data_IF_333894087782
#
_entry.id   IF_333894087782
#
_cell.length_a   1.000
_cell.length_b   1.000
_cell.length_c   1.000
_cell.angle_alpha   90.00
_cell.angle_beta   90.00
_cell.angle_gamma   90.00
#
_symmetry.space_group_name_H-M   'P 1'
#
loop_
_entity.id
_entity.type
_entity.pdbx_description
1 polymer ?
#
# COMPACT_ATOMS: atom_id res chain seq x y z
N UNK A 1 -56.76 -22.55 30.73
CA UNK A 1 -55.40 -22.81 29.88
C UNK A 1 -55.13 -22.72 28.71
N UNK A 2 -54.31 -21.47 28.52
CA UNK A 2 -53.88 -20.82 26.80
C UNK A 2 -52.46 -22.06 26.73
N UNK A 3 -52.41 -22.32 25.66
CA UNK A 3 -52.43 -20.96 24.81
C UNK A 3 -51.11 -20.98 23.98
N UNK A 4 -50.59 -21.54 22.55
CA UNK A 4 -49.55 -21.93 21.85
C UNK A 4 -48.62 -20.82 21.44
N UNK A 5 -47.58 -20.95 21.93
CA UNK A 5 -46.77 -19.78 21.02
C UNK A 5 -45.58 -20.62 20.36
N UNK A 6 -45.34 -20.19 19.48
CA UNK A 6 -43.66 -20.84 18.33
C UNK A 6 -42.66 -19.93 19.35
N UNK A 7 -41.52 -20.66 19.83
CA UNK A 7 -40.47 -20.43 20.17
C UNK A 7 -39.83 -19.62 19.11
N UNK A 8 -39.37 -18.29 18.87
CA UNK A 8 -38.59 -18.00 17.78
C UNK A 8 -37.16 -18.22 17.90
N UNK A 9 -36.63 -18.57 16.12
CA UNK A 9 -35.19 -18.70 15.78
C UNK A 9 -34.10 -17.96 16.85
N UNK A 10 -33.15 -18.78 17.48
CA UNK A 10 -31.59 -18.48 17.94
C UNK A 10 -31.06 -18.38 16.46
N UNK A 11 -31.09 -17.38 16.18
CA UNK A 11 -30.29 -15.99 15.29
C UNK A 11 -30.42 -15.08 15.74
N UNK A 12 -30.07 -14.66 16.42
CA UNK A 12 -29.76 -13.23 16.14
C UNK A 12 -28.81 -12.66 15.15
N UNK A 13 -29.18 -11.92 14.34
CA UNK A 13 -28.71 -10.58 13.10
C UNK A 13 -27.47 -10.09 14.53
N UNK A 14 -26.18 -10.22 14.33
CA UNK A 14 -25.30 -9.54 14.80
C UNK A 14 -25.30 -8.64 14.49
N UNK A 15 -26.15 -7.49 14.42
CA UNK A 15 -25.96 -5.42 13.75
C UNK A 15 -24.65 -5.50 13.43
N UNK A 16 -24.22 -5.71 12.34
CA UNK A 16 -23.03 -4.87 11.83
C UNK A 16 -22.55 -4.05 12.42
N UNK A 17 -21.27 -4.00 13.50
CA UNK A 17 -20.52 -2.89 14.00
C UNK A 17 -20.59 -1.54 13.40
N UNK A 18 -20.64 -0.77 14.10
CA UNK A 18 -21.21 0.72 13.96
C UNK A 18 -20.21 1.11 12.87
N UNK A 19 -21.09 1.16 11.45
CA UNK A 19 -20.13 2.28 10.61
C UNK A 19 -18.83 3.32 10.99
N UNK A 20 -17.57 3.17 10.79
CA UNK A 20 -16.97 3.96 11.36
C UNK A 20 -17.38 5.09 10.90
N UNK A 21 -17.59 6.52 11.14
CA UNK A 21 -17.67 7.95 10.83
C UNK A 21 -16.77 8.44 9.95
N UNK A 22 -17.58 8.49 8.60
CA UNK A 22 -16.42 8.26 7.18
C UNK A 22 -16.05 10.03 7.15
N UNK A 23 -15.88 10.60 8.40
CA UNK A 23 -14.52 11.84 8.07
C UNK A 23 -13.57 11.44 8.63
N UNK A 24 -12.38 11.60 7.94
CA UNK A 24 -10.71 11.39 7.82
C UNK A 24 -10.25 9.66 8.02
N UNK A 25 -11.16 8.75 6.67
CA UNK A 25 -9.60 7.66 6.86
C UNK A 25 -8.50 8.55 5.93
N UNK A 26 -7.61 8.15 6.66
CA UNK A 26 -6.24 9.12 5.90
C UNK A 26 -6.28 8.11 4.70
N UNK A 27 -6.18 8.67 3.40
CA UNK A 27 -5.74 8.23 2.05
C UNK A 27 -4.57 7.33 1.90
N UNK A 28 -4.22 6.33 2.47
CA UNK A 28 -2.97 5.24 3.04
C UNK A 28 -2.41 5.82 1.62
N UNK A 29 -0.97 6.34 1.58
CA UNK A 29 0.02 6.43 0.51
C UNK A 29 0.48 4.97 -0.04
N UNK A 30 0.21 4.68 -0.91
CA UNK A 30 0.74 3.45 -1.76
C UNK A 30 2.11 3.72 -1.76
N UNK A 31 2.71 4.39 -1.68
CA UNK A 31 4.19 4.54 -1.82
C UNK A 31 5.28 4.38 -0.50
N UNK A 32 4.21 4.28 0.71
CA UNK A 32 4.68 3.87 1.57
C UNK A 32 5.23 2.49 1.77
N UNK A 33 6.33 2.31 2.44
CA UNK A 33 7.12 1.10 2.92
C UNK A 33 6.85 0.32 3.44
N UNK A 34 6.25 -0.59 3.18
CA UNK A 34 6.05 -2.06 4.42
C UNK A 34 7.03 -3.11 4.24
N UNK A 35 8.11 -3.22 5.42
CA UNK A 35 9.28 -4.02 4.96
C UNK A 35 10.00 -3.69 3.46
N UNK A 36 10.43 -2.49 3.41
CA UNK A 36 11.52 -2.14 2.74
C UNK A 36 11.04 -2.37 1.17
N UNK A 37 9.45 -2.07 1.37
CA UNK A 37 9.30 -1.58 -0.14
C UNK A 37 7.90 -1.51 -0.45
N UNK A 38 7.53 -0.64 -0.98
CA UNK A 38 6.38 0.20 -0.75
C UNK A 38 5.24 -1.08 -1.99
N UNK A 39 3.90 -1.26 -1.59
CA UNK A 39 2.75 -2.02 -2.35
C UNK A 39 2.89 -1.87 -3.63
N UNK A 40 3.08 -0.58 -4.20
CA UNK A 40 3.36 0.25 -5.59
C UNK A 40 4.24 -0.93 -6.15
N UNK A 41 5.27 -1.05 -5.61
CA UNK A 41 6.64 -1.67 -6.28
C UNK A 41 6.23 -3.31 -6.28
N UNK A 42 5.65 -3.90 -4.90
CA UNK A 42 5.39 -5.22 -4.98
C UNK A 42 4.05 -5.44 -6.07
N UNK A 43 3.36 -5.03 -6.18
CA UNK A 43 2.16 -4.67 -7.28
C UNK A 43 2.90 -4.94 -8.99
N UNK A 44 3.84 -4.24 -8.88
CA UNK A 44 4.54 -3.61 -10.23
C UNK A 44 5.53 -5.22 -10.29
N UNK A 45 6.20 -5.92 -9.51
CA UNK A 45 7.09 -6.85 -9.14
C UNK A 45 6.38 -8.17 -9.98
N UNK A 46 5.16 -8.30 -8.90
CA UNK A 46 3.59 -9.51 -9.25
C UNK A 46 3.36 -9.30 -10.70
N UNK A 47 3.35 -8.22 -11.14
CA UNK A 47 3.09 -7.88 -12.33
C UNK A 47 3.93 -8.19 -13.76
N UNK A 48 4.92 -8.18 -13.06
CA UNK A 48 6.40 -8.18 -14.06
C UNK A 48 6.95 -9.91 -14.06
N UNK A 49 6.35 -10.80 -12.80
CA UNK A 49 6.53 -12.34 -12.83
C UNK A 49 5.89 -12.61 -13.80
N UNK A 50 4.79 -12.13 -13.87
CA UNK A 50 4.12 -13.07 -15.17
C UNK A 50 3.96 -12.73 -16.79
N UNK A 51 5.07 -11.54 -16.69
CA UNK A 51 5.83 -11.42 -18.11
C UNK A 51 4.93 -9.82 -18.45
N UNK A 52 4.56 -8.85 -17.85
CA UNK A 52 4.31 -7.46 -17.97
C UNK A 52 5.42 -7.04 -17.56
N UNK A 53 6.09 -6.46 -19.14
CA UNK A 53 7.01 -5.58 -18.83
C UNK A 53 7.07 -3.78 -18.08
N UNK A 54 5.89 -3.07 -18.94
CA UNK A 54 6.14 -1.98 -18.70
C UNK A 54 4.66 -1.47 -18.33
N UNK A 55 4.54 -1.89 -16.93
CA UNK A 55 3.04 -1.44 -16.29
C UNK A 55 2.63 0.52 -16.23
N UNK A 56 1.96 0.90 -17.17
CA UNK A 56 1.50 2.46 -16.64
C UNK A 56 0.77 2.36 -15.21
N UNK A 57 1.55 3.49 -14.59
CA UNK A 57 1.10 3.58 -13.48
C UNK A 57 0.51 5.06 -13.39
N UNK A 58 -0.55 5.49 -12.44
CA UNK A 58 -1.60 6.46 -12.79
C UNK A 58 -2.04 6.61 -11.29
N UNK A 59 -1.53 8.04 -10.54
CA UNK A 59 -1.60 8.66 -9.10
C UNK A 59 -3.03 9.52 -9.63
N UNK A 60 -4.49 9.06 -9.15
CA UNK A 60 -5.31 10.38 -8.61
C UNK A 60 -4.75 11.27 -7.27
N UNK A 61 -4.62 12.73 -7.64
CA UNK A 61 -4.77 13.51 -6.16
C UNK A 61 -6.04 13.01 -5.45
N UNK A 62 -6.87 12.85 -6.59
CA UNK A 62 -8.43 13.46 -5.50
C UNK A 62 -9.08 11.86 -4.52
N UNK A 63 -8.11 10.80 -4.51
CA UNK A 63 -8.80 9.99 -3.58
C UNK A 63 -9.91 9.08 -4.17
N UNK A 64 -9.95 8.32 -5.47
CA UNK A 64 -11.56 7.88 -5.79
C UNK A 64 -10.97 6.25 -5.06
N UNK A 65 -12.37 6.10 -4.69
CA UNK A 65 -12.74 4.62 -3.96
C UNK A 65 -13.74 3.19 -5.28
N UNK A 66 -12.79 3.92 -6.28
CA UNK A 66 -13.60 3.09 -7.53
C UNK A 66 -12.91 2.13 -8.54
N UNK A 67 -12.86 1.28 -8.46
CA UNK A 67 -12.39 0.16 -9.97
C UNK A 67 -11.91 1.04 -11.21
N UNK A 68 -12.93 1.20 -11.31
CA UNK A 68 -12.62 2.13 -12.40
C UNK A 68 -12.85 4.12 -11.97
N UNK A 69 -12.49 4.65 -12.84
CA UNK A 69 -12.32 6.14 -12.74
C UNK A 69 -13.86 6.68 -12.54
N UNK A 70 -14.97 7.33 -12.18
CA UNK A 70 -15.91 7.87 -11.83
C UNK A 70 -16.10 8.89 -12.69
N UNK A 71 -17.18 8.86 -13.19
CA UNK A 71 -17.44 10.24 -13.90
C UNK A 71 -17.41 11.76 -13.82
N UNK A 72 -17.29 11.32 -12.26
CA UNK A 72 -17.00 12.96 -11.40
C UNK A 72 -15.26 13.19 -11.23
N UNK A 73 -14.34 12.35 -11.72
CA UNK A 73 -13.23 12.40 -11.53
C UNK A 73 -12.95 13.57 -12.50
N UNK A 74 -11.43 14.63 -11.93
CA UNK A 74 -11.34 15.27 -12.77
C UNK A 74 -10.64 15.18 -13.90
N UNK A 75 -11.59 15.90 -14.69
CA UNK A 75 -10.97 15.55 -16.90
C UNK A 75 -9.93 15.38 -16.79
N UNK A 76 -8.86 15.89 -16.15
CA UNK A 76 -7.46 15.43 -16.65
C UNK A 76 -7.02 13.84 -16.44
N UNK A 77 -7.38 13.46 -15.00
CA UNK A 77 -7.31 12.16 -14.57
C UNK A 77 -7.95 11.45 -15.74
N UNK A 78 -9.15 11.83 -15.82
CA UNK A 78 -9.63 11.01 -16.55
C UNK A 78 -9.21 10.71 -18.24
N UNK A 79 -8.97 11.80 -18.61
CA UNK A 79 -7.71 11.78 -20.06
C UNK A 79 -6.28 10.88 -19.82
N UNK A 80 -5.53 11.12 -18.93
CA UNK A 80 -4.66 10.62 -18.59
C UNK A 80 -5.17 8.89 -18.77
N UNK A 81 -5.95 8.62 -17.72
CA UNK A 81 -6.17 6.53 -17.53
C UNK A 81 -6.98 6.69 -19.31
N UNK A 82 -7.83 7.48 -20.25
CA UNK A 82 -8.24 6.72 -20.90
C UNK A 82 -6.73 6.85 -21.99
N UNK A 83 -5.61 7.81 -22.21
CA UNK A 83 -4.65 7.45 -22.94
C UNK A 83 -3.63 6.57 -22.91
N UNK A 84 -3.48 5.68 -21.17
CA UNK A 84 -2.67 4.96 -20.55
C UNK A 84 -3.20 3.64 -21.38
N UNK A 85 -4.88 3.56 -20.81
CA UNK A 85 -5.60 2.44 -21.71
C UNK A 85 -5.43 1.76 -22.82
N UNK A 86 -5.09 2.93 -23.60
CA UNK A 86 -5.51 3.23 -25.32
C UNK A 86 -3.98 3.01 -25.94
N UNK A 87 -2.26 3.47 -25.00
CA UNK A 87 -1.53 3.23 -25.15
C UNK A 87 -1.06 1.45 -24.88
N UNK A 88 -1.63 0.81 -24.01
CA UNK A 88 -1.42 -0.19 -23.69
C UNK A 88 -2.16 -1.59 -24.50
N UNK A 89 -3.39 -1.04 -25.23
CA UNK A 89 -3.92 -1.66 -26.06
C UNK A 89 -3.38 -1.00 -27.70
N UNK A 90 -2.60 -0.59 -27.80
CA UNK A 90 -2.39 -0.03 -29.24
C UNK A 90 -1.11 -0.72 -29.13
N UNK A 91 -0.16 -1.07 -27.96
CA UNK A 91 0.73 -1.86 -27.81
C UNK A 91 0.65 -3.56 -27.91
N UNK A 92 -0.65 -4.08 -28.51
CA UNK A 92 -0.78 -5.39 -29.02
C UNK A 92 -1.03 -6.28 -27.71
N UNK A 93 -0.77 -5.86 -26.49
CA UNK A 93 -1.23 -6.94 -25.46
C UNK A 93 -2.32 -7.93 -26.04
N UNK A 94 -2.24 -9.02 -25.49
CA UNK A 94 -3.35 -10.00 -25.41
C UNK A 94 -4.33 -9.68 -24.35
N UNK A 95 -3.57 -9.29 -22.62
CA UNK A 95 -4.21 -9.73 -21.86
C UNK A 95 -4.09 -8.27 -20.98
N UNK A 96 -5.39 -7.20 -20.92
CA UNK A 96 -5.09 -5.87 -20.09
C UNK A 96 -4.87 -6.59 -18.76
N UNK A 97 -4.36 -6.12 -17.21
CA UNK A 97 -4.25 -6.10 -16.24
C UNK A 97 -5.18 -4.61 -15.90
N UNK A 98 -6.01 -4.71 -14.84
CA UNK A 98 -6.42 -3.17 -14.54
C UNK A 98 -6.14 -3.58 -12.66
N UNK A 99 -5.32 -2.80 -12.10
CA UNK A 99 -5.08 -2.82 -10.70
C UNK A 99 -5.04 -1.30 -10.21
N UNK A 100 -5.90 -1.79 -9.36
CA UNK A 100 -6.10 -0.16 -8.12
C UNK A 100 -4.89 -0.84 -6.75
N UNK A 101 -3.96 -0.09 -7.18
CA UNK A 101 -3.33 -0.54 -5.79
C UNK A 101 -3.85 -0.15 -4.13
N UNK A 102 -4.65 -0.76 -3.40
CA UNK A 102 -5.62 -0.91 -2.60
C UNK A 102 -5.73 -1.40 -1.47
N UNK A 103 -5.61 -2.75 -2.05
CA UNK A 103 -5.51 -4.03 -0.90
C UNK A 103 -4.13 -4.67 -0.69
N UNK A 104 -3.31 -5.04 -0.16
CA UNK A 104 -2.98 -6.56 -0.04
C UNK A 104 -3.52 -7.44 0.01
N UNK A 105 -2.86 -8.52 -1.05
CA UNK A 105 -3.52 -9.71 -1.34
C UNK A 105 -2.14 -10.90 -1.42
N UNK A 106 -1.86 -11.79 -0.58
CA UNK A 106 -1.34 -13.23 -1.15
C UNK A 106 -1.63 -13.63 -2.66
N UNK A 107 -2.72 -13.41 -3.88
CA UNK A 107 -2.91 -13.95 -4.91
C UNK A 107 -2.35 -14.20 -5.86
N UNK A 108 -2.00 -15.14 -6.09
CA UNK A 108 -1.00 -15.18 -7.15
C UNK A 108 -1.72 -14.83 -8.88
N UNK A 109 -0.86 -13.96 -9.36
CA UNK A 109 -1.56 -13.40 -11.05
C UNK A 109 -1.35 -13.97 -11.70
N UNK A 110 -0.34 -15.38 -11.60
CA UNK A 110 -0.32 -15.82 -12.58
C UNK A 110 -1.37 -16.60 -12.42
N UNK A 111 -2.32 -17.24 -11.32
CA UNK A 111 -3.36 -18.17 -10.74
C UNK A 111 -4.65 -17.58 -11.77
N UNK A 112 -4.41 -15.93 -11.20
CA UNK A 112 -5.66 -15.07 -12.27
C UNK A 112 -5.88 -15.32 -13.77
N UNK A 113 -4.62 -15.10 -14.24
CA UNK A 113 -4.57 -15.06 -15.82
C UNK A 113 -4.67 -16.25 -15.89
N UNK A 114 -4.37 -17.56 -15.59
CA UNK A 114 -4.31 -19.13 -16.11
C UNK A 114 -6.25 -19.16 -15.93
N UNK A 115 -6.75 -18.86 -14.64
CA UNK A 115 -8.46 -18.96 -14.80
C UNK A 115 -9.12 -18.16 -15.70
N UNK A 116 -8.38 -16.99 -16.09
CA UNK A 116 -8.68 -16.04 -16.90
C UNK A 116 -8.85 -16.42 -18.62
N UNK A 117 -7.67 -17.15 -18.83
CA UNK A 117 -7.52 -18.03 -19.98
C UNK A 117 -8.45 -19.35 -20.11
N UNK A 118 -8.57 -20.03 -19.33
CA UNK A 118 -8.96 -21.15 -19.26
C UNK A 118 -10.88 -20.85 -19.71
N UNK A 119 -11.03 -19.64 -18.46
CA UNK A 119 -12.75 -19.40 -18.85
C UNK A 119 -12.99 -19.08 -20.36
N UNK A 120 -12.16 -18.42 -21.20
CA UNK A 120 -12.86 -17.47 -22.41
C UNK A 120 -13.53 -16.31 -22.01
N UNK A 121 -13.26 -15.79 -20.75
CA UNK A 121 -13.65 -15.45 -20.16
C UNK A 121 -13.52 -13.52 -20.41
N UNK A 122 -14.47 -12.37 -20.74
CA UNK A 122 -14.33 -11.00 -21.61
C UNK A 122 -13.78 -10.34 -20.35
N UNK A 123 -13.86 -10.65 -19.29
CA UNK A 123 -13.69 -9.67 -18.46
C UNK A 123 -13.31 -10.47 -16.75
N UNK A 124 -12.26 -11.31 -16.12
CA UNK A 124 -12.62 -11.72 -14.59
C UNK A 124 -11.95 -10.89 -14.11
N UNK A 125 -12.66 -10.69 -12.70
CA UNK A 125 -12.18 -9.81 -11.67
C UNK A 125 -12.22 -10.42 -10.25
N UNK A 126 -11.09 -10.39 -9.32
CA UNK A 126 -10.43 -10.95 -8.21
C UNK A 126 -11.47 -10.49 -6.89
N UNK A 127 -12.39 -11.24 -6.22
CA UNK A 127 -12.91 -11.66 -5.03
C UNK A 127 -12.35 -12.06 -3.85
N UNK A 128 -12.32 -11.75 -2.59
CA UNK A 128 -12.12 -12.51 -1.56
C UNK A 128 -13.76 -12.14 -0.88
N UNK A 129 -13.76 -13.33 0.32
CA UNK A 129 -15.38 -13.38 0.75
C UNK A 129 -16.18 -11.76 1.50
N UNK A 130 -15.10 -10.69 1.58
CA UNK A 130 -15.03 -9.64 2.17
C UNK A 130 -15.38 -8.31 1.25
N UNK A 131 -15.07 -9.05 -0.16
CA UNK A 131 -15.55 -7.93 -1.22
C UNK A 131 -14.32 -8.24 -2.44
N UNK A 132 -14.34 -7.16 -3.58
CA UNK A 132 -13.14 -7.13 -4.37
C UNK A 132 -12.18 -6.84 -4.12
N UNK A 133 -11.31 -7.65 -4.67
CA UNK A 133 -9.67 -7.00 -4.62
C UNK A 133 -9.07 -6.16 -5.24
N UNK A 134 -10.35 -4.91 -5.70
CA UNK A 134 -9.74 -4.18 -7.36
C UNK A 134 -8.44 -4.51 -8.53
N UNK A 135 -8.77 -5.81 -8.55
CA UNK A 135 -7.88 -6.43 -9.65
C UNK A 135 -9.09 -6.91 -10.46
N UNK A 136 -8.43 -6.77 -11.75
CA UNK A 136 -9.00 -7.78 -13.12
C UNK A 136 -8.40 -8.06 -14.76
N UNK A 137 -8.33 -9.14 -14.93
CA UNK A 137 -7.94 -9.12 -15.86
C UNK A 137 -8.90 -8.77 -17.30
N UNK A 138 -8.47 -8.41 -18.27
CA UNK A 138 -9.45 -8.11 -19.91
C UNK A 138 -8.99 -8.35 -21.13
N UNK A 139 -9.64 -9.18 -21.67
CA UNK A 139 -9.21 -9.70 -23.19
C UNK A 139 -9.30 -8.16 -24.18
N UNK A 140 -7.98 -7.92 -24.28
CA UNK A 140 -7.82 -6.54 -25.38
C UNK A 140 -8.47 -6.48 -26.30
N UNK A 141 -8.90 -7.76 -27.25
CA UNK A 141 -9.67 -7.77 -28.67
C UNK A 141 -11.05 -7.22 -28.29
N UNK A 142 -11.47 -6.95 -26.93
CA UNK A 142 -12.69 -6.30 -26.99
C UNK A 142 -12.62 -4.56 -26.96
N UNK A 143 -11.13 -4.42 -26.76
CA UNK A 143 -10.94 -2.70 -26.98
C UNK A 143 -10.40 -2.34 -28.19
N UNK A 144 -10.05 -3.31 -28.83
CA UNK A 144 -9.76 -2.81 -30.50
C UNK A 144 -10.71 -1.94 -30.61
N UNK A 145 -10.24 -0.66 -31.51
CA UNK A 145 -11.32 0.40 -32.20
C UNK A 145 -11.80 1.06 -31.07
N UNK A 146 -11.19 1.20 -29.93
CA UNK A 146 -12.05 2.49 -29.15
C UNK A 146 -12.16 3.68 -29.48
N UNK A 147 -12.73 4.54 -29.92
CA UNK A 147 -12.17 6.01 -29.98
C UNK A 147 -12.05 6.84 -28.83
N UNK A 148 -11.40 6.35 -27.85
CA UNK A 148 -10.71 6.86 -26.85
C UNK A 148 -12.29 6.65 -25.82
N UNK A 149 -12.98 5.64 -25.97
CA UNK A 149 -14.21 5.64 -24.92
C UNK A 149 -14.12 4.61 -24.06
N UNK A 150 -12.80 4.00 -23.56
CA UNK A 150 -12.64 3.06 -23.08
C UNK A 150 -13.38 2.39 -21.56
N UNK A 151 -13.57 3.57 -20.95
CA UNK A 151 -14.16 3.04 -19.77
C UNK A 151 -15.51 3.34 -19.53
N UNK A 152 -16.26 3.30 -21.04
CA UNK A 152 -17.66 3.56 -21.10
C UNK A 152 -17.69 1.53 -21.78
N UNK A 153 -16.72 1.24 -22.54
CA UNK A 153 -16.94 -0.27 -23.24
C UNK A 153 -16.47 -1.16 -21.68
N UNK A 154 -15.46 -1.11 -20.81
CA UNK A 154 -15.20 -1.29 -19.66
C UNK A 154 -16.47 -1.96 -18.87
N UNK A 155 -16.98 -0.26 -18.67
CA UNK A 155 -18.62 -0.89 -17.68
C UNK A 155 -18.91 -1.48 -18.55
N UNK A 156 -19.70 -1.65 -19.26
CA UNK A 156 -20.43 -2.32 -20.11
C UNK A 156 -19.90 -3.89 -20.32
N UNK A 157 -18.79 -4.26 -19.83
CA UNK A 157 -18.32 -5.82 -19.30
C UNK A 157 -18.61 -5.78 -18.26
N UNK A 158 -18.42 -5.30 -17.12
CA UNK A 158 -19.17 -5.57 -15.66
C UNK A 158 -20.02 -6.54 -16.17
N UNK A 159 -21.71 -6.30 -16.28
CA UNK A 159 -22.72 -7.60 -16.26
C UNK A 159 -21.69 -9.03 -16.15
N UNK A 160 -20.95 -8.97 -17.83
CA UNK A 160 -20.69 -10.09 -18.13
C UNK A 160 -19.36 -10.62 -17.28
N UNK A 161 -18.63 -9.76 -16.05
CA UNK A 161 -17.31 -10.54 -15.66
C UNK A 161 -17.68 -11.83 -14.97
N UNK A 162 -16.76 -12.51 -15.14
CA UNK A 162 -16.37 -13.40 -14.13
C UNK A 162 -16.03 -13.50 -12.99
N UNK A 163 -16.21 -13.90 -12.14
CA UNK A 163 -15.81 -13.77 -10.70
C UNK A 163 -14.74 -15.37 -10.19
N UNK A 164 -13.04 -14.50 -10.08
CA UNK A 164 -12.03 -14.83 -9.90
C UNK A 164 -12.40 -15.16 -7.86
N UNK A 165 -12.76 -16.25 -7.15
CA UNK A 165 -12.57 -16.26 -5.67
C UNK A 165 -11.65 -16.27 -5.05
N UNK A 166 -11.01 -15.73 -4.46
CA UNK A 166 -9.80 -16.20 -3.65
C UNK A 166 -9.88 -16.24 -2.45
N UNK A 167 -9.32 -17.10 -1.73
CA UNK A 167 -9.47 -17.42 -0.07
C UNK A 167 -8.27 -17.55 0.50
N UNK A 168 -7.05 -16.83 0.54
CA UNK A 168 -6.08 -16.78 1.20
C UNK A 168 -6.17 -15.18 1.96
N UNK A 169 -4.84 -14.85 2.18
CA UNK A 169 -4.53 -13.54 2.91
C UNK A 169 -4.72 -12.60 2.07
N UNK A 170 -5.60 -11.45 3.23
CA UNK A 170 -5.92 -10.19 2.56
C UNK A 170 -5.95 -9.43 3.75
N UNK A 171 -5.79 -8.19 3.60
CA UNK A 171 -5.21 -7.03 4.10
C UNK A 171 -5.54 -5.62 3.56
N UNK A 172 -7.09 -5.05 3.94
CA UNK A 172 -7.52 -4.01 3.55
C UNK A 172 -7.11 -2.68 3.47
N UNK A 173 -6.20 -2.36 4.36
CA UNK A 173 -5.36 -1.38 4.58
C UNK A 173 -6.61 -0.32 4.44
N UNK A 174 -7.23 0.23 5.23
CA UNK A 174 -8.35 0.61 5.44
C UNK A 174 -7.41 2.07 6.37
N UNK A 175 -6.61 1.49 7.39
CA UNK A 175 -5.78 2.69 8.16
C UNK A 175 -4.59 2.19 8.55
N UNK A 176 -4.80 2.88 9.71
CA UNK A 176 -2.71 2.69 10.65
C UNK A 176 -2.56 1.61 10.84
N UNK A 177 -3.71 1.03 11.70
CA UNK A 177 -3.83 -0.29 12.08
C UNK A 177 -3.93 -1.09 11.11
N UNK A 178 -4.66 -1.28 10.16
CA UNK A 178 -4.43 -2.09 9.28
C UNK A 178 -2.92 -2.34 8.62
N UNK A 179 -2.46 -1.44 8.29
CA UNK A 179 -0.89 -1.16 7.95
C UNK A 179 -0.17 -1.53 9.03
N UNK A 180 -0.03 -1.36 9.97
CA UNK A 180 0.35 -1.85 10.94
C UNK A 180 0.90 -3.78 11.32
N UNK A 181 -0.78 -3.81 11.06
CA UNK A 181 -0.84 -5.46 11.23
C UNK A 181 -0.23 -6.28 9.74
N UNK A 182 -0.50 -5.33 8.67
CA UNK A 182 0.57 -6.42 7.63
C UNK A 182 1.47 -6.49 7.95
N UNK A 183 2.26 -5.06 8.30
CA UNK A 183 3.96 -5.17 8.86
C UNK A 183 3.99 -6.10 9.33
N UNK A 184 3.12 -6.30 10.65
CA UNK A 184 3.31 -7.40 11.64
C UNK A 184 3.11 -8.81 11.19
N UNK A 185 2.28 -9.08 10.62
CA UNK A 185 1.96 -10.17 9.51
C UNK A 185 3.26 -10.98 8.47
N UNK A 186 3.41 -9.78 7.91
CA UNK A 186 5.01 -9.82 7.59
C UNK A 186 6.06 -10.38 8.38
N UNK A 187 6.80 -9.74 8.99
CA UNK A 187 7.64 -10.18 9.72
C UNK A 187 7.30 -11.14 11.15
N UNK A 188 6.04 -11.71 10.88
CA UNK A 188 6.19 -12.85 11.89
C UNK A 188 5.75 -14.43 10.76
N UNK A 189 5.98 -13.88 9.64
CA UNK A 189 5.23 -14.93 8.34
C UNK A 189 3.99 -15.48 8.03
N UNK A 190 3.57 -14.95 9.09
CA UNK A 190 1.69 -14.98 8.26
C UNK A 190 0.88 -14.64 6.95
N UNK A 191 2.38 -14.14 6.25
CA UNK A 191 1.45 -13.81 5.10
C UNK A 191 2.51 -13.85 3.94
N UNK A 192 2.80 -13.78 2.98
CA UNK A 192 3.96 -14.25 1.77
C UNK A 192 4.51 -12.44 1.87
N UNK A 193 4.29 -11.74 2.27
CA UNK A 193 5.21 -10.63 2.43
C UNK A 193 6.02 -10.50 3.28
N UNK A 194 6.95 -10.45 2.73
CA UNK A 194 8.56 -10.75 3.75
C UNK A 194 9.54 -9.28 3.64
N UNK A 195 10.12 -9.22 4.68
CA UNK A 195 10.97 -8.09 4.66
C UNK A 195 11.97 -8.11 3.58
N UNK A 196 12.46 -7.01 2.84
CA UNK A 196 13.59 -6.60 1.67
C UNK A 196 14.85 -6.93 3.01
N UNK A 197 15.84 -7.70 1.97
CA UNK A 197 17.20 -7.49 2.49
C UNK A 197 17.77 -9.02 3.08
N UNK A 198 18.43 -9.17 3.44
CA UNK A 198 19.33 -10.34 4.66
C UNK A 198 18.82 -10.46 5.60
N UNK A 199 18.22 -11.98 6.05
CA UNK A 199 18.22 -11.91 7.31
C UNK A 199 19.47 -12.43 8.14
N UNK A 200 19.95 -11.73 8.36
CA UNK A 200 21.05 -11.91 9.13
C UNK A 200 21.42 -12.88 10.87
N UNK A 201 20.21 -12.54 10.93
CA UNK A 201 20.03 -13.90 12.36
C UNK A 201 18.41 -14.15 11.82
N UNK A 202 17.78 -15.38 12.39
CA UNK A 202 16.48 -15.72 12.44
C UNK A 202 15.83 -14.67 13.09
N UNK A 203 14.40 -13.94 12.33
CA UNK A 203 13.71 -13.29 12.52
C UNK A 203 14.51 -11.57 12.46
N UNK A 204 15.57 -11.68 12.37
CA UNK A 204 16.17 -10.09 11.92
C UNK A 204 16.68 -9.98 10.66
N UNK A 205 15.98 -8.72 10.08
CA UNK A 205 16.42 -8.91 8.74
C UNK A 205 17.15 -7.16 8.85
N UNK A 206 18.19 -6.83 7.73
CA UNK A 206 18.58 -5.69 7.45
C UNK A 206 19.07 -5.42 5.72
N UNK A 207 18.19 -4.35 5.20
CA UNK A 207 18.29 -3.71 4.09
C UNK A 207 19.81 -3.45 4.05
N UNK A 208 20.13 -3.18 2.79
CA UNK A 208 21.14 -2.58 1.97
C UNK A 208 21.64 -1.06 2.85
N UNK A 209 23.15 -1.11 3.59
CA UNK A 209 23.69 0.16 4.14
C UNK A 209 23.15 0.79 5.55
N UNK A 210 22.35 -0.72 5.79
CA UNK A 210 21.89 -0.14 7.15
C UNK A 210 22.73 -0.10 7.91
N UNK A 211 22.89 0.67 9.43
CA UNK A 211 24.24 0.68 9.97
C UNK A 211 24.09 0.76 11.53
N UNK A 212 24.22 -0.36 12.52
CA UNK A 212 23.61 -0.60 14.21
C UNK A 212 24.60 -0.30 14.43
N UNK A 213 24.80 0.22 15.80
CA UNK A 213 26.00 0.37 16.77
C UNK A 213 25.54 -0.67 17.82
N UNK A 214 26.93 -1.69 17.69
CA UNK A 214 27.32 -2.69 18.60
C UNK A 214 26.93 -3.00 19.87
N UNK A 215 26.54 -1.62 20.69
CA UNK A 215 26.03 -1.87 22.00
C UNK A 215 24.43 -1.70 22.16
N UNK A 216 23.27 -1.33 20.57
CA UNK A 216 22.17 -1.96 20.17
C UNK A 216 21.91 -2.90 20.83
N UNK A 217 21.12 -3.46 21.33
CA UNK A 217 19.82 -4.31 21.64
C UNK A 217 18.74 -4.23 20.73
N UNK A 218 19.22 -5.56 19.80
CA UNK A 218 17.97 -5.95 19.16
C UNK A 218 16.98 -7.29 19.34
N UNK A 219 16.22 -7.22 19.38
CA UNK A 219 15.26 -8.61 19.02
C UNK A 219 14.51 -8.81 18.40
N UNK A 220 14.38 -10.39 17.80
CA UNK A 220 13.49 -10.46 16.76
C UNK A 220 12.18 -10.38 17.09
N UNK A 221 11.14 -10.51 16.44
CA UNK A 221 11.66 -10.17 14.81
C UNK A 221 11.77 -9.10 14.60
N UNK A 222 12.40 -8.67 14.02
CA UNK A 222 13.07 -7.30 13.68
C UNK A 222 12.79 -6.85 12.45
N UNK A 223 12.77 -5.94 11.00
CA UNK A 223 13.33 -4.93 10.11
C UNK A 223 14.23 -3.42 10.40
N UNK A 224 15.21 -3.54 9.47
CA UNK A 224 15.93 -2.33 9.79
C UNK A 224 16.06 -1.95 8.40
N UNK A 225 15.55 -1.34 7.91
CA UNK A 225 15.57 -0.84 5.72
C UNK A 225 16.99 0.05 5.85
N UNK A 226 16.83 0.29 4.44
CA UNK A 226 18.21 1.00 3.57
C UNK A 226 18.49 2.11 4.41
N UNK A 227 19.86 2.30 4.41
CA UNK A 227 20.14 3.78 4.84
C UNK A 227 19.89 3.62 6.38
N UNK A 228 19.27 3.16 7.04
CA UNK A 228 19.34 3.65 8.32
C UNK A 228 20.25 3.10 9.31
N UNK A 229 20.08 4.17 10.41
CA UNK A 229 21.20 4.63 11.47
C UNK A 229 20.73 4.26 12.74
N UNK A 230 21.12 2.84 13.62
CA UNK A 230 20.28 3.11 14.63
C UNK A 230 21.87 3.27 15.62
N UNK A 231 21.24 4.26 16.71
CA UNK A 231 22.44 4.57 17.20
C UNK A 231 22.62 3.62 18.55
N UNK A 232 23.74 4.06 19.47
CA UNK A 232 24.29 3.49 21.00
C UNK A 232 23.43 3.47 21.75
N UNK A 233 23.41 2.21 22.34
CA UNK A 233 22.18 1.32 23.43
C UNK A 233 20.84 1.96 23.35
N UNK A 234 20.62 1.76 21.92
CA UNK A 234 19.09 1.38 21.56
C UNK A 234 18.77 0.11 21.63
N UNK A 235 17.27 0.07 22.30
CA UNK A 235 16.94 -1.05 22.32
C UNK A 235 15.50 -1.07 21.32
N UNK A 236 15.52 -2.35 21.17
CA UNK A 236 14.39 -2.62 19.42
C UNK A 236 13.72 -3.89 19.63
N UNK A 237 12.41 -4.17 19.66
CA UNK A 237 11.86 -5.85 20.41
C UNK A 237 10.40 -5.31 19.84
N UNK A 238 9.92 -6.29 19.46
CA UNK A 238 8.63 -7.25 19.88
C UNK A 238 7.94 -6.70 18.40
N UNK A 239 8.79 -7.36 17.33
CA UNK A 239 8.33 -6.74 15.93
C UNK A 239 8.17 -5.66 15.34
N UNK A 240 9.35 -4.86 15.82
CA UNK A 240 9.36 -3.55 15.15
C UNK A 240 9.80 -3.34 13.78
N UNK A 241 9.22 -2.55 13.01
CA UNK A 241 10.33 -2.15 11.32
C UNK A 241 10.54 -0.86 11.70
N UNK A 242 11.59 -0.86 10.93
CA UNK A 242 12.69 0.73 10.95
C UNK A 242 12.80 0.64 9.44
N UNK A 243 12.03 1.41 8.83
CA UNK A 243 12.07 1.51 6.90
C UNK A 243 13.30 2.59 6.80
N UNK A 244 13.52 2.42 5.80
CA UNK A 244 14.81 3.14 4.78
C UNK A 244 14.96 4.49 5.40
N UNK A 245 15.85 4.83 5.44
CA UNK A 245 16.32 6.55 5.70
C UNK A 245 16.31 6.97 7.18
N UNK A 246 15.99 5.98 8.19
CA UNK A 246 15.82 6.81 9.64
C UNK A 246 17.18 6.37 10.38
N UNK A 247 16.71 7.42 11.25
CA UNK A 247 18.03 7.77 12.33
C UNK A 247 16.80 7.65 13.66
N UNK A 248 17.65 6.85 14.57
CA UNK A 248 17.60 6.48 16.06
C UNK A 248 18.23 6.72 16.32
N UNK A 249 17.88 7.85 17.34
CA UNK A 249 19.01 8.29 18.59
C UNK A 249 19.35 7.78 19.84
N UNK A 250 20.50 7.71 20.43
CA UNK A 250 20.81 7.07 21.31
C UNK A 250 19.95 6.63 22.37
N UNK A 251 20.26 5.65 23.20
CA UNK A 251 19.62 5.54 24.30
C UNK A 251 18.16 5.17 24.05
N UNK A 252 17.42 5.18 23.02
CA UNK A 252 15.93 4.88 22.71
C UNK A 252 14.88 4.09 22.51
N UNK A 253 13.80 3.50 22.76
CA UNK A 253 13.69 2.21 23.17
C UNK A 253 12.54 2.10 21.47
N UNK A 254 12.62 1.20 21.31
CA UNK A 254 11.08 0.95 20.17
C UNK A 254 11.12 0.00 20.30
N UNK A 255 9.29 -0.24 20.66
CA UNK A 255 8.92 -1.63 20.71
C UNK A 255 7.47 -1.85 19.83
N UNK A 256 6.83 -2.81 19.66
CA UNK A 256 6.11 -2.96 18.91
C UNK A 256 5.71 -1.91 18.15
N UNK A 257 6.69 -1.16 17.33
CA UNK A 257 6.18 0.31 16.55
C UNK A 257 6.62 0.03 14.97
N UNK A 258 6.46 1.30 13.98
CA UNK A 258 6.85 1.20 12.88
C UNK A 258 7.28 2.64 12.73
N UNK A 259 8.45 2.72 12.22
CA UNK A 259 9.53 4.12 11.71
C UNK A 259 8.89 4.12 10.29
N UNK A 260 8.50 4.50 10.15
CA UNK A 260 8.49 5.05 8.47
C UNK A 260 9.46 5.96 7.74
N UNK A 261 10.18 5.77 6.50
CA UNK A 261 10.72 6.28 5.87
C UNK A 261 11.37 7.64 5.91
N UNK A 262 12.87 8.02 5.94
CA UNK A 262 12.94 9.09 6.01
C UNK A 262 12.33 9.94 7.71
N UNK A 263 12.36 9.49 8.51
CA UNK A 263 12.02 9.54 9.89
C UNK A 263 13.22 9.63 11.14
N UNK A 264 13.45 10.75 11.49
CA UNK A 264 14.32 10.86 12.76
C UNK A 264 13.46 10.57 14.08
N UNK A 265 13.76 10.32 15.17
CA UNK A 265 13.78 9.70 16.87
C UNK A 265 14.68 9.90 17.35
N UNK A 266 14.42 10.65 17.81
CA UNK A 266 15.42 11.83 18.87
C UNK A 266 15.88 10.64 20.09
N UNK A 267 16.95 11.77 21.29
CA UNK A 267 17.69 10.52 21.87
C UNK A 267 16.79 10.25 23.38
N UNK A 268 17.02 9.22 24.03
CA UNK A 268 16.12 8.72 24.74
C UNK A 268 14.66 8.79 24.81
N UNK A 269 14.21 8.32 24.15
CA UNK A 269 12.33 8.45 24.28
C UNK A 269 12.21 6.98 23.93
N UNK A 270 11.11 6.88 24.74
CA UNK A 270 10.47 5.66 24.88
C UNK A 270 9.13 5.60 23.57
N UNK A 271 9.07 4.99 22.37
CA UNK A 271 8.23 4.67 21.64
C UNK A 271 7.75 3.35 21.31
N UNK A 272 5.94 2.61 22.12
CA UNK A 272 5.48 1.77 21.96
C UNK A 272 4.67 1.95 21.22
N UNK A 273 4.40 0.79 20.29
CA UNK A 273 2.90 0.64 19.62
C UNK A 273 2.28 1.67 19.30
N UNK A 274 3.49 2.52 18.58
CA UNK A 274 3.71 3.50 17.38
C UNK A 274 3.48 3.54 15.89
N UNK A 275 2.99 4.23 15.26
CA UNK A 275 3.81 4.41 13.55
C UNK A 275 4.31 5.09 13.77
N UNK A 276 5.30 5.89 13.27
CA UNK A 276 6.19 7.14 13.63
C UNK A 276 6.12 7.22 12.07
N UNK A 277 6.21 9.11 11.70
CA UNK A 277 6.06 9.31 10.11
C UNK A 277 6.74 10.99 10.56
N UNK A 278 8.25 11.19 10.79
CA UNK A 278 8.55 12.47 10.65
C UNK A 278 8.57 13.20 11.95
N UNK A 279 7.27 14.11 12.06
CA UNK A 279 7.08 14.68 13.26
C UNK A 279 5.80 14.13 13.93
N UNK A 280 4.21 13.17 13.65
CA UNK A 280 4.34 12.62 13.66
C UNK A 280 4.27 11.50 13.59
N UNK A 281 3.29 11.18 14.94
CA UNK A 281 3.37 9.88 15.90
C UNK A 281 1.41 9.51 16.02
N UNK A 282 1.57 8.20 15.57
CA UNK A 282 0.37 7.53 15.39
C UNK A 282 0.33 6.63 16.72
N UNK A 283 -0.25 6.86 17.68
CA UNK A 283 -0.07 5.65 19.04
C UNK A 283 -1.79 4.77 18.75
N UNK A 284 -1.43 3.21 18.54
CA UNK A 284 -1.89 2.37 17.98
C UNK A 284 -3.13 1.85 19.46
N UNK A 285 -2.45 2.01 20.43
CA UNK A 285 -3.44 1.91 21.76
C UNK A 285 -4.50 2.91 21.89
N UNK A 286 -4.30 3.79 21.35
CA UNK A 286 -5.08 4.76 21.90
C UNK A 286 -6.13 5.64 20.81
N UNK A 287 -5.48 5.01 19.52
CA UNK A 287 -6.32 5.37 18.16
C UNK A 287 -5.96 6.51 17.57
N UNK A 288 -4.76 7.67 17.60
CA UNK A 288 -4.60 9.14 18.06
C UNK A 288 -3.61 9.36 17.35
N UNK A 289 -3.61 10.53 16.42
CA UNK A 289 -2.26 11.33 15.71
C UNK A 289 -2.02 11.94 16.32
N UNK A 290 -0.80 12.25 17.12
CA UNK A 290 0.23 13.52 17.52
C UNK A 290 1.18 14.24 16.92
N UNK A 291 1.29 14.76 16.90
CA UNK A 291 1.76 16.05 16.13
C UNK A 291 3.29 16.13 17.22
N UNK A 292 4.69 16.06 17.37
CA UNK A 292 5.38 16.82 17.98
C UNK A 292 6.28 18.06 16.94
N UNK A 293 6.01 18.44 17.74
CA UNK A 293 6.83 19.94 16.93
C UNK A 293 8.25 20.20 17.07
N UNK A 294 8.78 19.55 18.20
CA UNK A 294 9.85 19.79 18.63
C UNK A 294 10.78 18.68 17.63
N UNK A 295 11.70 19.11 17.07
CA UNK A 295 12.26 18.75 15.90
C UNK A 295 13.64 17.49 16.83
N UNK A 296 13.83 17.90 17.79
CA UNK A 296 14.93 17.04 18.45
C UNK A 296 13.97 15.81 18.83
N UNK A 297 12.65 15.65 18.74
CA UNK A 297 12.34 14.45 19.69
C UNK A 297 11.67 13.66 18.14
N UNK A 298 10.78 14.00 17.30
CA UNK A 298 10.97 13.77 15.91
C UNK A 298 10.99 14.73 14.86
N UNK A 299 11.77 14.44 13.52
CA UNK A 299 11.69 14.96 12.80
C UNK A 299 11.57 14.31 11.39
N UNK A 300 11.18 15.16 10.24
CA UNK A 300 11.51 14.28 9.03
C UNK A 300 12.69 14.74 8.43
N UNK A 301 13.85 13.32 8.30
CA UNK A 301 15.03 13.75 7.41
C UNK A 301 15.08 13.74 5.64
N UNK A 302 13.59 13.67 5.31
CA UNK A 302 13.36 13.79 4.42
C UNK A 302 13.88 14.93 3.53
N UNK A 303 15.14 15.09 2.72
CA UNK A 303 15.59 16.33 1.83
C UNK A 303 14.60 17.18 1.92
N UNK A 304 14.13 18.50 2.04
CA UNK A 304 13.51 19.47 1.61
C UNK A 304 13.55 19.39 -0.10
N UNK A 305 12.88 19.34 -1.32
CA UNK A 305 12.64 19.27 -2.33
C UNK A 305 13.38 20.72 -2.70
N UNK A 306 14.34 21.26 -3.01
CA UNK A 306 15.26 22.44 -2.81
C UNK A 306 15.40 22.50 -4.59
N UNK A 307 15.12 21.33 -5.34
CA UNK A 307 15.29 21.18 -6.81
C UNK A 307 14.13 20.95 -7.27
N UNK A 308 13.05 20.71 -7.15
CA UNK A 308 11.47 20.77 -7.14
C UNK A 308 11.20 22.21 -7.59
N UNK A 309 11.48 22.92 -7.41
CA UNK A 309 11.51 24.72 -7.37
C UNK A 309 12.34 25.47 -8.17
N UNK A 310 13.71 25.20 -8.56
CA UNK A 310 14.30 26.02 -9.39
C UNK A 310 14.46 25.54 -10.85
N UNK A 311 13.87 24.54 -11.42
CA UNK A 311 13.63 24.08 -12.99
C UNK A 311 12.42 25.17 -13.69
N UNK A 312 12.01 25.93 -13.12
CA UNK A 312 10.79 26.91 -13.13
C UNK A 312 11.87 28.48 -13.24
N UNK A 313 12.51 28.77 -13.09
CA UNK A 313 13.29 30.08 -13.17
C UNK A 313 14.76 30.14 -14.10
N UNK A 314 15.48 28.99 -14.09
CA UNK A 314 16.03 28.78 -15.36
C UNK A 314 16.16 28.89 -16.56
N UNK A 315 14.73 28.43 -16.48
CA UNK A 315 14.28 28.41 -17.93
C UNK A 315 13.48 29.56 -19.12
N UNK A 316 13.82 30.84 -18.27
CA UNK A 316 12.69 31.66 -18.54
C UNK A 316 13.85 33.01 -19.09
N UNK A 317 15.28 32.96 -19.34
CA UNK A 317 15.88 34.28 -18.91
C UNK A 317 16.86 33.48 -20.64
N UNK A 318 16.60 32.92 -21.40
CA UNK A 318 17.49 32.89 -22.78
C UNK A 318 16.88 33.00 -23.57
N UNK A 319 14.86 33.38 -23.77
CA UNK A 319 13.94 33.92 -25.03
C UNK A 319 13.62 35.08 -25.11
N UNK A 320 14.86 36.17 -24.77
CA UNK A 320 14.52 37.01 -25.36
C UNK A 320 15.89 38.45 -25.22
N UNK A 321 16.31 38.39 -26.28
CA UNK A 321 17.13 39.45 -26.72
C UNK A 321 17.26 39.09 -28.56
N UNK A 322 16.92 40.31 -28.96
CA UNK A 322 16.87 40.24 -30.57
C UNK A 322 18.50 40.10 -29.93
#
# INVERSE_FOLDING_TARGET
MAGGQPSENYFRAVSAPDRPDKKHIPAWDPLLDILGSSLLTRSVAKLNGIGVSSPITLRDRAGTSHFLPLKTAKTAFLLQWENAVAEAVNSGVEHLFLLRVGVYSDLDYAELLDSHIQSGAVMTQAYAPDGSLDLAVIDSSLLNNSDGAYRKRLSALIPQQVRFDFHGYVNRLTGVRDFFQLMQDGLYGRCALHPMGNEVQEGIWEADGAEIDSTAVISAPLFIGAGSKIGALCTLAGGCAIERNCKIDYATLIQESCVLQDSYVGVALDVRRAVVSGQKMFALNRNTEIRISDRRLLASNAKPNWLGGLSSWMSREVQQAD
#
